data_IF_780669566055
#
_entry.id   IF_780669566055
#
_cell.length_a   1.000
_cell.length_b   1.000
_cell.length_c   1.000
_cell.angle_alpha   90.00
_cell.angle_beta   90.00
_cell.angle_gamma   90.00
#
_symmetry.space_group_name_H-M   'P 1'
#
loop_
_entity.id
_entity.type
_entity.pdbx_description
1 polymer ?
#
# COMPACT_ATOMS: atom_id res chain seq x y z
N UNK A 1 -25.61 -7.06 -13.25
CA UNK A 1 -26.17 -7.43 -12.00
C UNK A 1 -26.01 -8.64 -11.50
N UNK A 2 -25.33 -9.12 -10.63
CA UNK A 2 -24.79 -10.58 -10.28
C UNK A 2 -25.08 -10.17 -8.54
N UNK A 3 -25.90 -11.62 -8.04
CA UNK A 3 -25.91 -12.33 -6.61
C UNK A 3 -26.26 -11.33 -5.75
N UNK A 4 -27.52 -11.20 -5.89
CA UNK A 4 -28.20 -10.86 -4.92
C UNK A 4 -28.36 -11.80 -3.12
N UNK A 5 -27.40 -11.70 -2.42
CA UNK A 5 -27.15 -12.85 -1.53
C UNK A 5 -27.86 -12.32 -0.15
N UNK A 6 -28.71 -12.20 -0.11
CA UNK A 6 -29.70 -12.67 1.02
C UNK A 6 -29.85 -10.73 1.48
N UNK A 7 -29.95 -9.62 2.73
CA UNK A 7 -30.55 -8.51 2.63
C UNK A 7 -29.34 -7.78 2.43
N UNK A 8 -28.37 -8.27 1.81
CA UNK A 8 -27.02 -7.22 1.40
C UNK A 8 -26.57 -7.33 -0.33
N UNK A 9 -27.11 -6.15 -0.70
CA UNK A 9 -27.28 -6.00 -2.05
C UNK A 9 -25.73 -4.84 -2.38
N UNK A 10 -24.96 -5.94 -3.30
CA UNK A 10 -24.08 -5.12 -3.55
C UNK A 10 -24.23 -4.61 -5.09
N UNK A 11 -24.76 -2.98 -5.48
CA UNK A 11 -24.96 -2.15 -6.44
C UNK A 11 -24.34 -0.69 -6.16
N UNK A 12 -24.33 -0.24 -7.57
CA UNK A 12 -23.82 1.20 -7.72
C UNK A 12 -24.92 2.71 -7.18
N UNK A 13 -26.14 1.85 -6.58
CA UNK A 13 -26.92 2.75 -6.32
C UNK A 13 -26.91 3.19 -5.16
N UNK A 14 -27.29 4.72 -5.10
CA UNK A 14 -27.42 5.41 -4.10
C UNK A 14 -27.96 5.34 -2.87
N UNK A 15 -28.41 4.42 -2.76
CA UNK A 15 -29.18 3.86 -1.49
C UNK A 15 -28.26 2.64 -0.86
N UNK A 16 -27.25 2.41 -1.33
CA UNK A 16 -26.67 1.20 -1.02
C UNK A 16 -25.07 1.72 -0.33
N UNK A 17 -24.78 2.81 -0.51
CA UNK A 17 -23.66 3.44 0.03
C UNK A 17 -23.30 3.19 1.27
N UNK A 18 -24.46 2.84 2.05
CA UNK A 18 -23.69 2.36 3.58
C UNK A 18 -23.16 1.16 3.67
N UNK A 19 -24.39 0.40 2.70
CA UNK A 19 -23.65 -0.93 2.58
C UNK A 19 -22.19 -1.36 1.76
N UNK A 20 -22.21 -0.81 0.91
CA UNK A 20 -20.86 -0.50 -0.06
C UNK A 20 -19.87 0.00 0.62
N UNK A 21 -19.67 0.90 2.06
CA UNK A 21 -18.94 0.82 2.96
C UNK A 21 -18.91 0.10 3.60
N UNK A 22 -19.50 -0.96 4.29
CA UNK A 22 -18.63 -2.01 5.33
C UNK A 22 -18.47 -3.12 4.99
N UNK A 23 -18.46 -3.13 3.04
CA UNK A 23 -17.80 -4.21 2.33
C UNK A 23 -16.68 -3.61 1.76
N UNK A 24 -16.49 -2.26 1.67
CA UNK A 24 -15.16 -2.08 1.82
C UNK A 24 -14.63 -2.08 2.48
N UNK A 25 -15.03 -1.79 4.53
CA UNK A 25 -14.44 -2.28 5.59
C UNK A 25 -13.96 -3.85 5.89
N UNK A 26 -14.66 -4.42 5.47
CA UNK A 26 -14.97 -5.87 5.17
C UNK A 26 -13.61 -6.44 4.72
N UNK A 27 -13.79 -6.12 3.38
CA UNK A 27 -12.10 -6.20 1.63
C UNK A 27 -11.03 -5.64 3.02
N UNK A 28 -11.39 -4.88 2.69
CA UNK A 28 -10.06 -4.15 4.04
C UNK A 28 -8.81 -4.60 5.42
N UNK A 29 -10.13 -5.43 6.00
CA UNK A 29 -9.97 -5.85 7.20
C UNK A 29 -9.39 -6.84 6.98
N UNK A 30 -9.81 -7.91 5.82
CA UNK A 30 -10.10 -9.85 5.81
C UNK A 30 -8.49 -9.43 4.45
N UNK A 31 -7.79 -8.16 3.77
CA UNK A 31 -7.09 -8.02 3.29
C UNK A 31 -5.63 -7.82 4.24
N UNK A 32 -5.56 -7.11 5.19
CA UNK A 32 -4.64 -6.40 5.86
C UNK A 32 -4.65 -7.74 7.12
N UNK A 33 -5.58 -8.51 7.46
CA UNK A 33 -5.54 -10.12 8.45
C UNK A 33 -4.37 -11.08 7.33
N UNK A 34 -4.92 -10.97 6.14
CA UNK A 34 -4.24 -11.94 5.15
C UNK A 34 -2.49 -11.53 5.10
N UNK A 35 -2.76 -10.05 4.74
CA UNK A 35 -1.29 -9.65 5.07
C UNK A 35 -0.47 -9.72 5.94
N UNK A 36 -1.01 -9.22 6.99
CA UNK A 36 -0.42 -9.62 8.38
C UNK A 36 -0.13 -11.26 8.59
N UNK A 37 -1.04 -12.27 8.38
CA UNK A 37 -0.19 -13.38 8.46
C UNK A 37 0.43 -13.91 7.11
N UNK A 38 0.39 -13.49 6.05
CA UNK A 38 1.97 -13.96 4.83
C UNK A 38 2.75 -13.02 5.57
N UNK A 39 3.03 -11.61 6.19
CA UNK A 39 4.36 -11.38 6.63
C UNK A 39 4.85 -12.54 7.81
N UNK A 40 4.02 -12.97 8.54
CA UNK A 40 4.58 -13.82 10.24
C UNK A 40 4.64 -15.06 9.25
N UNK A 41 4.23 -15.61 8.20
CA UNK A 41 4.45 -16.32 7.80
C UNK A 41 5.62 -16.95 7.56
N UNK A 42 6.41 -18.20 6.18
CA UNK A 42 7.68 -18.93 6.19
C UNK A 42 7.71 -18.43 5.01
N UNK A 43 6.35 -17.89 4.42
CA UNK A 43 6.89 -17.23 2.97
C UNK A 43 7.48 -15.69 3.35
N UNK A 44 6.75 -15.17 4.21
CA UNK A 44 6.90 -13.46 4.10
C UNK A 44 8.77 -13.67 5.20
N UNK A 45 8.74 -14.34 5.93
CA UNK A 45 10.44 -14.43 6.60
C UNK A 45 11.43 -15.08 5.42
N UNK A 46 11.04 -15.94 4.31
CA UNK A 46 11.98 -15.95 2.80
C UNK A 46 12.11 -14.90 2.23
N UNK A 47 10.77 -14.25 2.30
CA UNK A 47 11.11 -12.26 1.33
C UNK A 47 11.73 -11.58 2.11
N UNK A 48 12.01 -11.50 3.60
CA UNK A 48 12.90 -11.02 4.46
C UNK A 48 14.09 -11.27 4.37
N UNK A 49 14.81 -12.52 4.21
CA UNK A 49 16.07 -12.85 3.49
C UNK A 49 16.33 -12.66 2.15
N UNK A 50 15.72 -13.02 0.95
CA UNK A 50 15.95 -12.23 0.02
C UNK A 50 16.02 -10.95 -0.40
N UNK A 51 15.49 -9.82 0.59
CA UNK A 51 15.39 -8.75 0.68
C UNK A 51 16.59 -8.41 1.16
N UNK A 52 17.61 -8.92 1.77
CA UNK A 52 18.77 -8.62 2.39
C UNK A 52 20.29 -8.79 1.44
N UNK A 53 19.91 -10.20 0.74
CA UNK A 53 20.93 -10.46 -0.27
C UNK A 53 19.99 -11.54 -1.12
N UNK A 54 20.18 -11.50 -2.21
CA UNK A 54 19.21 -12.62 -2.85
C UNK A 54 20.32 -13.23 -3.47
N UNK A 55 22.02 -13.04 -3.82
CA UNK A 55 22.54 -13.85 -3.69
C UNK A 55 22.78 -15.05 -2.75
N UNK A 56 23.10 -14.21 -1.67
CA UNK A 56 22.84 -15.15 -0.35
C UNK A 56 22.15 -16.22 -0.37
N UNK A 57 20.69 -15.45 -0.78
CA UNK A 57 19.63 -16.80 -0.58
C UNK A 57 19.91 -17.50 -0.71
N UNK A 58 20.54 -17.54 -2.07
CA UNK A 58 20.25 -18.90 -3.61
C UNK A 58 21.46 -19.48 -3.00
N UNK A 59 22.67 -19.06 -2.32
CA UNK A 59 23.27 -20.00 -1.78
C UNK A 59 23.02 -20.93 -0.72
N UNK A 60 22.09 -20.44 0.30
CA UNK A 60 21.42 -21.74 1.10
C UNK A 60 20.36 -21.89 0.80
N UNK A 61 20.19 -22.39 -0.81
CA UNK A 61 19.30 -23.03 -1.12
C UNK A 61 17.77 -22.78 -1.67
N UNK A 62 17.62 -21.57 -1.21
CA UNK A 62 16.88 -20.64 -0.94
C UNK A 62 15.67 -20.59 -2.89
N UNK A 63 14.96 -20.55 -3.08
CA UNK A 63 14.50 -20.41 -4.59
C UNK A 63 13.77 -18.79 -4.64
N UNK A 64 14.61 -18.18 -4.93
CA UNK A 64 14.21 -16.58 -5.16
C UNK A 64 13.17 -16.15 -5.80
N UNK A 65 13.44 -16.62 -7.23
CA UNK A 65 12.60 -16.69 -8.85
C UNK A 65 11.10 -17.03 -7.95
N UNK A 66 11.09 -18.33 -7.31
CA UNK A 66 9.83 -19.18 -7.00
C UNK A 66 9.33 -18.00 -6.06
N UNK A 67 9.79 -17.46 -4.80
CA UNK A 67 9.04 -16.65 -4.24
C UNK A 67 8.53 -15.56 -4.80
N UNK A 68 9.49 -14.59 -5.47
CA UNK A 68 9.06 -13.17 -6.40
C UNK A 68 8.28 -13.54 -6.78
N UNK A 69 7.95 -14.61 -7.72
CA UNK A 69 6.65 -15.27 -8.75
C UNK A 69 5.64 -14.88 -8.15
N UNK A 70 5.59 -15.65 -6.57
CA UNK A 70 4.46 -16.13 -5.59
C UNK A 70 3.93 -14.83 -5.08
N UNK A 71 4.83 -13.64 -4.94
CA UNK A 71 4.47 -12.27 -4.28
C UNK A 71 3.78 -11.41 -5.38
N UNK A 72 4.22 -11.83 -6.83
CA UNK A 72 3.60 -11.02 -7.87
C UNK A 72 2.24 -11.21 -7.94
N UNK A 73 2.43 -12.76 -8.18
CA UNK A 73 0.73 -13.09 -8.29
C UNK A 73 -0.29 -12.86 -7.31
N UNK A 74 0.13 -13.25 -6.01
CA UNK A 74 -0.50 -12.15 -4.64
C UNK A 74 -0.79 -11.04 -5.08
N UNK A 75 0.33 -10.44 -5.27
CA UNK A 75 -0.40 -8.83 -5.67
C UNK A 75 -1.25 -8.33 -6.26
N UNK A 76 -1.02 -9.47 -7.80
CA UNK A 76 -2.19 -8.92 -8.92
C UNK A 76 -3.69 -9.45 -8.46
N UNK A 77 -3.82 -10.21 -7.45
CA UNK A 77 -4.96 -11.03 -6.87
C UNK A 77 -5.75 -9.81 -6.16
N UNK A 78 -4.60 -9.14 -4.85
CA UNK A 78 -5.03 -8.25 -4.49
C UNK A 78 -5.51 -7.04 -4.93
N UNK A 79 -4.73 -6.61 -6.17
CA UNK A 79 -4.97 -5.05 -7.09
C UNK A 79 -6.54 -5.99 -8.06
N UNK A 80 -6.51 -6.56 -8.40
CA UNK A 80 -7.45 -7.68 -9.25
C UNK A 80 -9.02 -7.07 -8.31
N UNK A 81 -8.93 -8.07 -6.82
CA UNK A 81 -10.17 -7.64 -6.04
C UNK A 81 -10.45 -6.17 -5.75
N UNK A 82 -9.78 -5.32 -5.15
CA UNK A 82 -9.82 -3.61 -5.41
C UNK A 82 -9.95 -3.03 -6.59
N UNK A 83 -9.73 -3.49 -7.70
CA UNK A 83 -10.17 -2.78 -9.05
C UNK A 83 -11.95 -3.48 -9.10
N UNK A 84 -12.20 -4.55 -9.00
CA UNK A 84 -13.43 -4.92 -8.79
C UNK A 84 -14.58 -3.99 -8.15
N UNK A 85 -13.98 -4.31 -6.64
CA UNK A 85 -14.77 -3.41 -6.15
C UNK A 85 -14.89 -1.83 -6.46
N UNK A 86 -13.41 -1.28 -6.62
CA UNK A 86 -13.80 0.29 -7.09
C UNK A 86 -15.02 0.18 -8.35
N UNK A 87 -14.57 -0.36 -9.05
CA UNK A 87 -15.49 -0.33 -10.43
C UNK A 87 -16.81 -0.69 -10.09
N UNK A 88 -17.24 -1.65 -9.03
CA UNK A 88 -18.41 -1.92 -8.48
C UNK A 88 -19.14 -0.33 -7.35
N UNK A 89 -18.33 0.21 -7.03
CA UNK A 89 -18.65 0.96 -5.83
C UNK A 89 -18.76 2.57 -7.16
N UNK A 90 -18.00 2.70 -7.69
CA UNK A 90 -17.99 4.15 -8.59
C UNK A 90 -19.13 3.74 -9.78
N UNK A 91 -19.87 3.10 -9.90
CA UNK A 91 -21.02 2.37 -11.00
C UNK A 91 -20.57 1.92 -12.25
N UNK A 92 -19.22 1.96 -12.49
CA UNK A 92 -18.96 1.49 -13.63
C UNK A 92 -17.32 2.19 -13.54
N UNK A 93 -16.47 1.78 -14.65
CA UNK A 93 -15.35 2.33 -14.79
C UNK A 93 -14.99 3.74 -16.29
N UNK A 94 -14.24 4.32 -16.13
CA UNK A 94 -14.62 5.62 -17.03
C UNK A 94 -13.01 5.78 -17.62
N UNK A 95 -12.55 6.45 -18.56
CA UNK A 95 -10.96 6.52 -18.27
C UNK A 95 -9.97 7.51 -17.56
N UNK A 96 -11.02 8.79 -16.60
CA UNK A 96 -10.64 9.06 -15.87
C UNK A 96 -10.11 8.30 -14.67
N UNK A 97 -10.60 7.18 -14.74
CA UNK A 97 -10.50 5.82 -12.93
C UNK A 97 -9.19 5.29 -13.41
N UNK A 98 -8.76 5.08 -14.84
CA UNK A 98 -7.73 4.43 -15.30
C UNK A 98 -6.18 5.40 -15.69
N UNK A 99 -6.41 7.03 -15.50
CA UNK A 99 -5.74 7.81 -15.23
C UNK A 99 -4.61 7.92 -14.52
N UNK A 100 -3.26 8.25 -15.05
CA UNK A 100 -1.60 7.91 -14.83
C UNK A 100 -1.64 8.30 -13.47
N UNK A 101 -2.37 9.59 -13.31
CA UNK A 101 -2.43 10.25 -12.03
C UNK A 101 -2.78 9.76 -10.55
N UNK A 102 -4.16 8.90 -10.98
CA UNK A 102 -4.34 7.83 -9.41
C UNK A 102 -3.46 7.00 -9.54
N UNK A 103 -2.65 6.37 -10.73
CA UNK A 103 -1.30 5.26 -10.08
C UNK A 103 -0.48 6.29 -9.05
N UNK A 104 -0.17 7.29 -9.58
CA UNK A 104 1.10 8.20 -8.98
C UNK A 104 0.60 8.60 -8.19
N UNK A 105 -0.77 9.15 -7.41
CA UNK A 105 -1.65 9.12 -5.81
C UNK A 105 -1.40 7.81 -4.93
N UNK A 106 -1.40 6.48 -5.58
CA UNK A 106 -1.27 5.06 -4.93
C UNK A 106 0.06 5.43 -4.57
N UNK A 107 0.81 5.41 -5.16
CA UNK A 107 2.14 5.08 -5.23
C UNK A 107 3.05 6.34 -4.03
N UNK A 108 2.45 7.58 -4.01
CA UNK A 108 2.35 8.67 -3.38
C UNK A 108 1.98 8.07 -1.61
N UNK A 109 0.89 7.48 -1.97
CA UNK A 109 0.37 7.15 -0.31
C UNK A 109 1.08 6.13 0.27
N UNK A 110 1.73 5.81 -0.30
CA UNK A 110 2.42 4.05 -0.28
C UNK A 110 3.92 4.90 0.27
N UNK A 111 4.36 5.36 -0.40
CA UNK A 111 5.62 6.05 -0.07
C UNK A 111 6.01 6.71 1.15
N UNK A 112 4.69 7.79 1.58
CA UNK A 112 4.66 8.75 2.73
C UNK A 112 4.48 7.67 3.87
N UNK A 113 3.39 6.15 3.54
CA UNK A 113 3.50 5.33 4.34
C UNK A 113 5.02 4.70 5.43
N UNK A 114 5.35 4.66 3.93
CA UNK A 114 6.49 4.12 3.97
C UNK A 114 6.63 2.02 3.72
N UNK A 115 7.03 1.87 2.83
CA UNK A 115 6.79 0.38 1.80
C UNK A 115 6.81 -0.31 3.17
N UNK A 116 7.83 -0.49 3.79
CA UNK A 116 8.00 -1.75 5.20
C UNK A 116 7.20 -1.36 6.39
N UNK A 117 6.18 -0.81 6.44
CA UNK A 117 4.91 -0.36 7.52
C UNK A 117 3.82 -0.39 6.78
N UNK A 118 2.88 -1.30 6.89
CA UNK A 118 1.68 -1.79 6.54
C UNK A 118 0.51 -0.81 7.20
N UNK A 119 0.56 -0.22 8.39
CA UNK A 119 0.11 0.11 9.50
C UNK A 119 0.27 2.23 9.03
N UNK A 120 1.67 2.33 8.75
CA UNK A 120 1.99 3.45 8.26
C UNK A 120 1.01 3.93 7.29
N UNK A 121 1.22 2.77 6.29
CA UNK A 121 0.72 3.11 4.90
C UNK A 121 -0.81 2.99 4.79
N UNK A 122 -1.28 2.60 6.01
CA UNK A 122 -2.74 2.00 6.12
C UNK A 122 -3.37 4.10 6.60
N UNK A 123 -2.75 4.67 7.95
CA UNK A 123 -2.89 5.97 8.41
C UNK A 123 -2.89 6.75 7.27
N UNK A 124 -1.28 6.83 6.67
CA UNK A 124 -1.25 8.06 5.69
C UNK A 124 -2.39 8.30 4.36
N UNK A 125 -2.67 6.37 4.20
CA UNK A 125 -3.55 6.28 3.28
C UNK A 125 -5.13 6.77 3.66
N UNK A 126 -5.13 7.08 4.62
CA UNK A 126 -6.31 6.88 4.59
C UNK A 126 -6.66 8.72 5.36
N UNK A 127 -5.71 9.15 6.13
CA UNK A 127 -5.22 10.51 5.73
C UNK A 127 -4.92 11.50 5.00
N UNK A 128 -4.12 11.50 4.23
CA UNK A 128 -4.29 12.06 2.70
C UNK A 128 -5.58 12.02 1.54
N UNK A 129 -5.99 10.79 1.50
CA UNK A 129 -7.53 10.93 0.71
C UNK A 129 -7.87 11.39 1.73
N UNK A 130 -8.95 11.33 2.85
CA UNK A 130 -9.43 12.35 3.18
C UNK A 130 -9.18 13.84 3.28
N UNK A 131 -8.03 14.10 3.26
CA UNK A 131 -7.86 15.60 3.09
C UNK A 131 -7.93 16.44 1.74
N UNK A 132 -7.27 15.21 0.85
CA UNK A 132 -7.88 15.66 -1.13
C UNK A 132 -9.16 15.58 -0.82
N UNK A 133 -10.32 14.77 -0.48
CA UNK A 133 -11.52 14.65 -0.09
C UNK A 133 -12.48 15.66 0.12
N UNK A 134 -11.78 16.38 1.18
CA UNK A 134 -12.18 17.71 1.83
C UNK A 134 -11.77 18.67 0.83
N UNK A 135 -10.75 18.86 0.27
CA UNK A 135 -10.90 19.88 -0.88
C UNK A 135 -9.76 20.85 -0.98
N UNK A 136 -8.89 20.27 0.34
CA UNK A 136 -8.03 21.14 0.88
C UNK A 136 -6.64 21.89 -0.01
N UNK A 137 -6.71 21.00 -1.04
CA UNK A 137 -5.95 21.34 -2.38
C UNK A 137 -6.31 21.90 -3.60
N UNK A 138 -7.24 22.18 -3.38
CA UNK A 138 -8.49 22.57 -4.86
C UNK A 138 -7.56 21.53 -5.93
N UNK A 139 -7.47 22.73 -7.20
CA UNK A 139 -7.16 21.88 -8.59
C UNK A 139 -5.80 21.72 -8.60
N UNK A 140 -5.30 21.79 -7.23
CA UNK A 140 -3.83 21.16 -7.54
C UNK A 140 -3.50 19.97 -6.76
N UNK A 141 -4.75 19.30 -6.60
CA UNK A 141 -4.50 18.09 -5.68
C UNK A 141 -3.35 17.01 -6.60
N UNK A 142 -3.19 17.45 -7.61
CA UNK A 142 -2.93 16.16 -8.75
C UNK A 142 -0.93 16.68 -8.39
N UNK A 143 -0.61 17.91 -8.56
CA UNK A 143 0.32 18.25 -8.39
C UNK A 143 0.74 18.34 -6.89
N UNK A 144 0.34 17.88 -5.82
CA UNK A 144 0.69 18.03 -4.46
C UNK A 144 0.99 16.26 -4.03
N UNK A 145 0.08 15.60 -4.75
CA UNK A 145 0.40 14.04 -4.62
C UNK A 145 1.84 13.59 -5.41
N UNK A 146 2.24 14.65 -6.95
CA UNK A 146 3.42 14.42 -7.43
C UNK A 146 4.35 14.75 -6.53
N UNK A 147 4.05 16.30 -6.08
CA UNK A 147 5.69 16.76 -5.23
C UNK A 147 5.98 16.04 -3.83
N UNK A 148 4.90 15.39 -3.77
CA UNK A 148 4.80 14.55 -2.17
C UNK A 148 5.82 13.47 -2.61
N UNK A 149 5.27 12.87 -3.54
CA UNK A 149 6.90 11.40 -4.01
C UNK A 149 7.32 11.78 -4.66
N UNK A 150 7.59 12.85 -5.43
CA UNK A 150 9.01 13.46 -5.36
C UNK A 150 9.98 13.90 -3.98
N UNK A 151 9.46 14.68 -3.25
CA UNK A 151 10.41 14.48 -2.22
C UNK A 151 10.52 13.28 -0.89
N UNK A 152 9.12 12.49 -1.00
CA UNK A 152 9.47 10.86 -0.54
C UNK A 152 10.50 10.76 -1.06
N UNK A 153 10.67 10.02 -2.40
CA UNK A 153 11.86 9.60 -3.12
C UNK A 153 13.32 10.51 -2.95
N UNK A 154 13.20 11.62 -2.56
CA UNK A 154 14.38 12.39 -2.64
C UNK A 154 15.00 12.07 -0.85
N UNK A 155 14.16 12.15 0.10
CA UNK A 155 14.50 12.59 1.60
C UNK A 155 14.19 11.31 2.25
N UNK A 156 13.71 10.15 1.75
CA UNK A 156 13.20 8.74 2.72
C UNK A 156 12.86 7.57 1.25
N UNK A 157 13.56 7.23 0.96
CA UNK A 157 13.52 6.37 -0.36
C UNK A 157 12.93 4.97 0.34
N UNK A 158 13.32 4.76 2.06
CA UNK A 158 12.51 3.97 1.76
C UNK A 158 11.37 3.89 3.45
N UNK A 159 11.11 5.15 3.08
CA UNK A 159 9.75 5.71 4.02
C UNK A 159 9.86 6.40 4.99
N UNK A 160 8.88 7.30 5.83
CA UNK A 160 9.26 8.31 6.38
C UNK A 160 9.66 7.97 8.23
N UNK A 161 9.43 6.80 8.64
CA UNK A 161 9.59 5.75 9.46
C UNK A 161 11.14 4.90 9.30
N UNK A 162 11.69 5.04 8.18
CA UNK A 162 12.86 4.53 7.97
C UNK A 162 13.97 5.30 8.43
N UNK A 163 13.35 6.62 8.79
CA UNK A 163 14.44 7.68 9.16
C UNK A 163 15.15 7.15 10.52
N UNK A 164 16.47 6.67 10.12
CA UNK A 164 16.90 5.99 11.33
C UNK A 164 17.32 7.25 12.26
N UNK A 165 16.46 7.26 13.38
CA UNK A 165 17.16 7.84 14.55
C UNK A 165 18.40 7.19 15.37
N UNK A 166 18.92 5.73 14.34
CA UNK A 166 20.36 5.56 14.45
C UNK A 166 21.36 6.46 14.02
N UNK A 167 21.07 7.54 13.06
CA UNK A 167 22.16 8.49 12.59
C UNK A 167 22.18 9.70 13.69
N UNK A 168 21.15 10.12 14.28
CA UNK A 168 20.85 10.95 15.34
C UNK A 168 21.73 10.28 16.80
N UNK A 169 21.95 9.61 16.78
CA UNK A 169 22.39 9.14 18.59
C UNK A 169 23.61 8.53 18.34
N UNK A 170 24.58 7.93 16.80
CA UNK A 170 25.71 7.23 16.17
C UNK A 170 26.98 8.45 16.15
N UNK A 171 26.62 10.04 16.28
CA UNK A 171 27.41 11.19 16.55
C UNK A 171 27.83 11.10 17.78
N UNK A 172 27.90 10.02 18.90
CA UNK A 172 29.18 10.59 19.99
C UNK A 172 29.26 9.47 20.64
N UNK A 173 30.54 9.26 20.05
CA UNK A 173 31.47 8.39 21.46
C UNK A 173 32.49 7.48 20.55
N UNK A 174 33.28 7.92 19.40
CA UNK A 174 34.43 7.04 19.03
C UNK A 174 35.65 8.03 18.69
N UNK A 175 35.76 8.96 20.25
CA UNK A 175 37.11 9.61 20.11
C UNK A 175 37.46 9.05 21.38
N UNK A 176 38.71 8.48 20.96
CA UNK A 176 39.87 8.82 22.28
C UNK A 176 40.76 6.72 21.59
N UNK A 177 41.25 7.03 20.99
CA UNK A 177 42.58 6.34 21.02
C UNK A 177 43.53 6.83 22.38
N UNK A 178 44.06 6.07 23.25
CA UNK A 178 45.39 5.66 23.67
C UNK A 178 44.94 4.50 24.32
#
# INVERSE_FOLDING_TARGET
TIGSFGPISVSGDFGLRVENYYVAWGLLVIGLWLLLNLIDSRVGRALRAIHGSEEAAEAVGIDTAGFKLKVFVLSAVYAAFAGVFLTHYNGGIGPSEASVMKSVRYVALVAVGGMANVWGTLIMGVGLTFLSLRGVFGSYDDAVFGAILIVVMLFAPDGILSMNVKALFAGKGTMDEH
#
